data_IF_960601723654
#
_entry.id   IF_960601723654
#
_cell.length_a   1.000
_cell.length_b   1.000
_cell.length_c   1.000
_cell.angle_alpha   90.00
_cell.angle_beta   90.00
_cell.angle_gamma   90.00
#
_symmetry.space_group_name_H-M   'P 1'
#
loop_
_entity.id
_entity.type
_entity.pdbx_description
1 polymer ?
#
# COMPACT_ATOMS: atom_id res chain seq x y z
N UNK A 1 6.60 11.29 2.42
CA UNK A 1 6.52 12.45 1.28
C UNK A 1 7.94 11.63 0.52
N UNK A 2 7.42 11.27 -0.21
CA UNK A 2 8.76 10.14 -1.30
C UNK A 2 9.39 11.08 -2.45
N UNK A 3 9.45 12.19 -2.20
CA UNK A 3 10.68 13.37 -3.21
C UNK A 3 9.58 14.29 -3.93
N UNK A 4 10.15 14.64 -5.28
CA UNK A 4 9.63 15.40 -5.84
C UNK A 4 9.33 14.90 -7.58
N UNK A 5 8.21 13.59 -6.71
CA UNK A 5 7.60 12.64 -8.05
C UNK A 5 7.22 13.61 -9.13
N UNK A 6 6.84 13.14 -10.19
CA UNK A 6 5.68 13.68 -11.48
C UNK A 6 4.12 13.47 -10.79
N UNK A 7 3.31 13.57 -10.77
CA UNK A 7 2.09 13.18 -10.59
C UNK A 7 1.38 12.47 -11.57
N UNK A 8 1.66 11.29 -11.26
CA UNK A 8 0.88 10.42 -11.89
C UNK A 8 0.21 8.97 -11.70
N UNK A 9 -1.14 8.73 -12.09
CA UNK A 9 -1.85 7.86 -11.77
C UNK A 9 -0.93 6.25 -11.87
N UNK A 10 -1.86 5.06 -10.91
CA UNK A 10 -0.73 4.18 -10.94
C UNK A 10 -1.27 3.70 -12.42
N UNK A 11 -0.46 2.79 -13.24
CA UNK A 11 -0.71 2.49 -14.37
C UNK A 11 -0.89 1.04 -14.63
N UNK A 12 -2.72 0.91 -14.71
CA UNK A 12 -3.32 0.11 -14.67
C UNK A 12 -3.09 -1.33 -15.25
N UNK A 13 -2.66 -0.87 -16.57
CA UNK A 13 -2.02 -1.68 -17.64
C UNK A 13 -0.61 -2.60 -17.07
N UNK A 14 -0.05 -1.68 -15.95
CA UNK A 14 0.69 -2.28 -15.60
C UNK A 14 0.19 -3.34 -14.49
N UNK A 15 -0.18 -3.20 -13.73
CA UNK A 15 -0.64 -4.02 -12.59
C UNK A 15 -1.48 -4.98 -13.50
N UNK A 16 -2.44 -4.99 -14.23
CA UNK A 16 -2.60 -5.98 -15.13
C UNK A 16 -2.04 -6.75 -15.13
N UNK A 17 -0.83 -6.84 -16.03
CA UNK A 17 0.19 -7.81 -16.30
C UNK A 17 0.55 -8.83 -15.28
N UNK A 18 0.75 -8.52 -13.65
CA UNK A 18 0.87 -9.53 -12.69
C UNK A 18 -0.22 -10.23 -12.33
N UNK A 19 -1.33 -9.84 -12.07
CA UNK A 19 -2.88 -9.93 -11.52
C UNK A 19 -2.52 -11.91 -11.93
N UNK A 20 -2.67 -12.23 -13.15
CA UNK A 20 -2.82 -13.50 -13.86
C UNK A 20 -1.72 -14.33 -12.43
N UNK A 21 -0.94 -13.74 -11.85
CA UNK A 21 0.14 -14.95 -10.93
C UNK A 21 0.06 -14.97 -9.55
N UNK A 22 -1.13 -13.93 -9.11
CA UNK A 22 -1.20 -14.05 -7.66
C UNK A 22 -2.89 -14.57 -7.51
N UNK A 23 -3.31 -15.46 -6.74
CA UNK A 23 -4.04 -15.58 -6.39
C UNK A 23 -4.54 -15.58 -4.97
N UNK A 24 -3.81 -15.02 -4.43
CA UNK A 24 -4.40 -14.18 -2.60
C UNK A 24 -3.62 -13.32 -2.31
N UNK A 25 -4.15 -12.17 -1.92
CA UNK A 25 -3.07 -11.41 -0.61
C UNK A 25 -3.75 -11.13 0.24
N UNK A 26 -2.70 -11.23 1.30
CA UNK A 26 -3.41 -11.49 2.81
C UNK A 26 -3.46 -10.00 3.42
N UNK A 27 -2.87 -8.71 2.80
CA UNK A 27 -2.65 -7.59 3.11
C UNK A 27 -2.57 -6.59 1.88
N UNK A 28 -3.66 -6.03 1.62
CA UNK A 28 -3.58 -5.20 0.57
C UNK A 28 -3.22 -3.33 1.23
N UNK A 29 -2.57 -2.84 1.04
CA UNK A 29 -2.07 -1.33 0.96
C UNK A 29 -2.43 -0.75 -0.10
N UNK A 30 -3.57 0.35 0.06
CA UNK A 30 -3.68 1.18 -0.91
C UNK A 30 -3.18 2.30 -0.41
N UNK A 31 -1.82 2.90 -0.83
CA UNK A 31 -1.01 4.12 -0.67
C UNK A 31 -0.62 4.75 -1.92
N UNK A 32 0.30 5.66 -1.11
CA UNK A 32 1.55 5.87 -2.24
C UNK A 32 0.74 7.49 -2.78
N UNK A 33 0.67 8.21 -3.54
CA UNK A 33 0.20 9.82 -4.02
C UNK A 33 -0.78 9.88 -3.14
N UNK A 34 -1.72 10.25 -3.02
CA UNK A 34 -2.98 10.15 -2.43
C UNK A 34 -4.23 9.60 -2.81
N UNK A 35 -4.63 8.62 -1.97
CA UNK A 35 -5.83 7.85 -2.76
C UNK A 35 -7.06 8.50 -3.26
N UNK A 36 -7.39 9.05 -2.04
CA UNK A 36 -8.64 10.17 -2.45
C UNK A 36 -8.49 11.16 -3.45
N UNK A 37 -7.28 11.32 -4.41
CA UNK A 37 -7.51 12.28 -5.61
C UNK A 37 -7.54 11.11 -6.24
N UNK A 38 -7.91 10.02 -6.63
CA UNK A 38 -7.79 9.00 -7.67
C UNK A 38 -8.59 7.99 -7.40
N UNK A 39 -10.04 8.14 -7.38
CA UNK A 39 -10.93 7.08 -6.49
C UNK A 39 -11.47 6.09 -7.74
N UNK A 40 -11.39 7.07 -9.17
CA UNK A 40 -11.66 6.11 -10.54
C UNK A 40 -10.26 5.31 -10.29
N UNK A 41 -9.26 5.17 -9.91
CA UNK A 41 -8.02 4.57 -10.42
C UNK A 41 -8.63 2.90 -8.93
N UNK A 42 -8.86 3.54 -7.94
CA UNK A 42 -9.03 2.66 -7.18
C UNK A 42 -10.01 1.41 -7.59
N UNK A 43 -11.47 2.23 -8.38
CA UNK A 43 -12.85 1.18 -8.55
C UNK A 43 -12.35 0.55 -9.63
N UNK A 44 -11.21 1.06 -10.42
CA UNK A 44 -10.71 0.44 -12.22
C UNK A 44 -9.41 -0.73 -11.51
N UNK A 45 -8.90 -0.77 -10.20
CA UNK A 45 -8.32 -1.38 -10.11
C UNK A 45 -8.80 -2.66 -9.60
N UNK A 46 -10.49 -2.45 -8.41
CA UNK A 46 -11.36 -3.71 -8.38
C UNK A 46 -11.66 -4.58 -9.16
N UNK A 47 -11.86 -3.99 -10.23
CA UNK A 47 -12.23 -4.51 -11.29
C UNK A 47 -11.53 -5.51 -12.32
N UNK A 48 -9.91 -5.27 -11.83
CA UNK A 48 -9.20 -5.74 -12.38
C UNK A 48 -8.75 -6.78 -11.57
N UNK A 49 -8.74 -7.19 -10.09
CA UNK A 49 -8.55 -8.17 -9.33
C UNK A 49 -9.95 -8.79 -9.32
N UNK A 50 -10.88 -8.55 -9.22
CA UNK A 50 -12.24 -9.33 -9.68
C UNK A 50 -12.47 -10.09 -11.16
N UNK A 51 -11.29 -9.07 -11.97
CA UNK A 51 -11.52 -9.81 -13.39
C UNK A 51 -10.59 -11.08 -13.06
N UNK A 52 -9.75 -11.45 -12.39
CA UNK A 52 -8.14 -12.05 -12.49
C UNK A 52 -8.64 -12.89 -11.39
N UNK A 53 -9.79 -12.87 -10.37
CA UNK A 53 -10.34 -13.34 -9.14
C UNK A 53 -9.19 -13.65 -8.25
N UNK A 54 -8.71 -12.30 -8.05
CA UNK A 54 -7.19 -12.52 -7.28
C UNK A 54 -8.42 -12.18 -5.54
N UNK A 55 -8.10 -12.80 -4.73
CA UNK A 55 -8.85 -12.79 -3.26
C UNK A 55 -7.93 -11.57 -2.44
N UNK A 56 -8.24 -10.99 -2.04
CA UNK A 56 -8.06 -9.98 -0.30
C UNK A 56 -8.58 -10.28 0.54
N UNK A 57 -7.47 -10.67 1.86
CA UNK A 57 -8.09 -11.04 3.23
C UNK A 57 -8.81 -9.73 3.50
N UNK A 58 -7.66 -8.68 3.34
CA UNK A 58 -7.62 -7.12 4.22
C UNK A 58 -7.01 -6.19 3.07
N UNK A 59 -8.10 -5.24 3.48
CA UNK A 59 -7.50 -3.80 2.53
C UNK A 59 -7.00 -2.58 3.63
N UNK A 60 -6.19 -1.74 3.22
CA UNK A 60 -5.78 -0.80 4.45
C UNK A 60 -5.73 0.49 3.56
N UNK A 61 -6.02 1.32 3.22
CA UNK A 61 -6.32 2.26 2.74
C UNK A 61 -5.96 3.68 3.45
N UNK A 62 -4.74 4.53 2.97
CA UNK A 62 -3.79 5.39 3.68
C UNK A 62 -4.54 6.69 3.10
N UNK A 63 -4.93 7.71 3.60
CA UNK A 63 -5.04 9.08 3.15
C UNK A 63 -4.75 10.38 3.97
N UNK A 64 -4.48 11.52 3.30
CA UNK A 64 -4.43 12.01 4.08
C UNK A 64 -5.56 13.28 4.76
N UNK A 65 -6.29 12.82 4.03
CA UNK A 65 -8.25 13.23 4.47
C UNK A 65 -8.38 14.73 4.36
N UNK A 66 -7.74 15.23 3.23
CA UNK A 66 -8.18 16.82 2.46
C UNK A 66 -9.09 16.67 1.43
N UNK A 67 -9.15 15.49 0.37
CA UNK A 67 -10.29 15.31 0.04
C UNK A 67 -11.09 14.13 0.03
N UNK A 68 -12.15 13.91 0.66
CA UNK A 68 -12.80 13.04 1.10
C UNK A 68 -13.97 13.12 0.77
N UNK A 69 -14.66 13.24 -1.07
CA UNK A 69 -15.84 13.17 -1.79
C UNK A 69 -16.54 11.75 -1.38
N UNK A 70 -17.38 11.78 -2.09
CA UNK A 70 -18.81 10.76 -2.09
C UNK A 70 -17.87 9.64 -3.36
N UNK A 71 -17.28 9.71 -3.92
CA UNK A 71 -16.53 8.58 -4.96
C UNK A 71 -15.47 8.07 -4.26
N UNK A 72 -14.76 8.67 -3.46
CA UNK A 72 -13.39 8.29 -2.81
C UNK A 72 -14.13 7.41 -1.32
N UNK A 73 -15.38 7.49 -1.28
CA UNK A 73 -15.61 6.89 -0.16
C UNK A 73 -16.78 5.58 -0.65
N UNK A 74 -17.03 5.55 -1.78
CA UNK A 74 -17.41 4.62 -2.46
C UNK A 74 -16.59 3.82 -3.00
N UNK A 75 -15.32 4.04 -3.42
CA UNK A 75 -14.12 3.38 -3.83
C UNK A 75 -13.73 2.70 -2.61
N UNK A 76 -13.69 3.43 -1.36
CA UNK A 76 -13.57 2.52 -0.18
C UNK A 76 -14.33 1.12 0.64
N UNK A 77 -15.70 1.82 0.37
CA UNK A 77 -16.74 0.47 0.36
C UNK A 77 -16.35 -0.24 -0.22
N UNK A 78 -16.46 -0.29 -1.51
CA UNK A 78 -16.17 -1.46 -2.72
C UNK A 78 -15.56 -2.11 -1.92
N UNK A 79 -13.91 -1.73 -1.93
CA UNK A 79 -12.81 -2.50 -1.79
C UNK A 79 -12.99 -2.75 -0.29
N UNK A 80 -13.45 -2.47 0.80
CA UNK A 80 -13.78 -3.26 2.06
C UNK A 80 -15.20 -4.57 1.99
N UNK A 81 -16.28 -4.53 1.02
CA UNK A 81 -16.92 -5.31 0.84
C UNK A 81 -16.49 -6.54 -0.37
N UNK A 82 -15.73 -6.56 -1.19
CA UNK A 82 -14.48 -6.79 -1.71
C UNK A 82 -13.49 -8.02 -0.75
N UNK A 83 -13.00 -7.81 0.13
CA UNK A 83 -12.57 -8.41 1.52
C UNK A 83 -12.86 -9.44 1.97
N UNK A 84 -12.12 -10.86 2.48
CA UNK A 84 -12.89 -11.75 2.92
C UNK A 84 -12.88 -11.51 4.22
N UNK A 85 -11.95 -10.78 4.87
CA UNK A 85 -11.92 -10.28 6.45
C UNK A 85 -11.79 -8.81 6.27
N UNK A 86 -13.43 -8.13 6.22
CA UNK A 86 -13.65 -7.52 6.66
C UNK A 86 -13.32 -6.35 8.04
N UNK A 87 -13.37 -7.31 9.05
CA UNK A 87 -12.84 -6.64 10.44
C UNK A 87 -11.47 -6.60 10.76
N UNK A 88 -10.66 -7.02 9.65
CA UNK A 88 -9.03 -6.09 9.98
C UNK A 88 -8.79 -4.84 8.53
N UNK A 89 -10.07 -5.16 7.69
CA UNK A 89 -9.64 -3.58 6.46
C UNK A 89 -10.18 -2.53 7.80
N UNK A 90 -9.45 -1.58 7.35
CA UNK A 90 -9.42 0.56 7.50
C UNK A 90 -8.98 1.13 6.65
N UNK A 91 -9.92 2.32 6.69
CA UNK A 91 -8.99 3.20 6.50
C UNK A 91 -8.25 3.98 7.47
N UNK A 92 -7.35 4.80 7.20
CA UNK A 92 -6.23 5.45 8.59
C UNK A 92 -5.49 7.09 7.73
N UNK A 93 -6.39 7.73 8.59
CA UNK A 93 -5.53 9.17 8.44
C UNK A 93 -3.79 9.13 8.58
N UNK A 94 -3.20 9.84 7.67
CA UNK A 94 -1.68 9.99 7.50
C UNK A 94 -2.12 11.63 7.73
N UNK A 95 -1.46 11.57 9.64
CA UNK A 95 -1.67 12.68 9.81
C UNK A 95 -0.56 13.16 10.88
N UNK A 96 0.44 14.14 10.54
CA UNK A 96 1.81 14.37 11.52
C UNK A 96 1.59 16.16 11.50
N UNK A 97 2.99 16.38 12.05
CA UNK A 97 2.99 17.84 12.61
C UNK A 97 3.50 18.55 11.13
N UNK A 98 3.38 17.58 9.82
CA UNK A 98 3.63 18.00 8.60
C UNK A 98 2.30 18.22 7.78
N UNK A 99 1.71 17.33 8.27
CA UNK A 99 0.36 17.46 7.16
C UNK A 99 -0.39 19.01 7.71
N UNK A 100 -1.41 19.58 6.21
CA UNK A 100 -2.02 20.68 7.11
C UNK A 100 -3.22 20.12 7.79
N UNK A 101 -4.08 21.16 7.87
CA UNK A 101 -4.96 20.92 9.03
C UNK A 101 -6.07 20.24 8.06
N UNK A 102 -6.70 19.22 8.70
CA UNK A 102 -7.76 18.89 7.89
C UNK A 102 -8.99 19.16 8.16
N UNK A 103 -9.95 19.55 7.43
CA UNK A 103 -11.40 19.86 7.57
C UNK A 103 -12.15 18.83 8.31
N UNK A 104 -12.87 19.43 9.43
CA UNK A 104 -13.66 18.89 10.56
C UNK A 104 -14.70 18.11 9.70
N UNK A 105 -15.48 18.57 8.63
CA UNK A 105 -16.31 17.76 7.92
C UNK A 105 -16.21 16.65 7.14
N UNK A 106 -14.40 16.59 6.69
CA UNK A 106 -13.86 15.27 6.15
C UNK A 106 -13.44 14.31 7.40
N UNK A 107 -13.50 14.89 8.51
CA UNK A 107 -13.19 13.39 9.36
C UNK A 107 -14.28 13.02 9.50
N UNK A 108 -15.58 13.75 10.01
CA UNK A 108 -16.84 13.69 10.45
C UNK A 108 -17.41 12.39 8.82
N UNK A 109 -17.15 12.76 7.87
CA UNK A 109 -16.90 11.41 6.68
C UNK A 109 -16.65 10.56 7.23
N UNK A 110 -15.51 10.29 7.23
CA UNK A 110 -14.15 9.21 7.24
C UNK A 110 -15.01 8.43 8.89
N UNK A 111 -15.43 8.96 9.77
CA UNK A 111 -16.02 8.81 10.83
C UNK A 111 -17.08 7.90 10.90
N UNK A 112 -18.30 7.95 9.82
CA UNK A 112 -19.27 7.18 9.52
C UNK A 112 -18.93 6.14 8.93
N UNK A 113 -17.70 5.80 8.91
CA UNK A 113 -17.21 4.30 8.40
C UNK A 113 -17.18 3.79 9.25
N UNK A 114 -17.47 2.28 9.18
CA UNK A 114 -17.49 1.34 10.66
C UNK A 114 -16.36 1.07 10.35
N UNK A 115 -15.42 0.65 9.18
CA UNK A 115 -14.06 0.55 8.90
C UNK A 115 -12.97 1.78 9.07
N UNK A 116 -13.18 3.09 9.44
CA UNK A 116 -12.31 4.16 10.40
C UNK A 116 -11.71 3.76 11.18
N UNK A 117 -10.38 3.49 10.79
CA UNK A 117 -9.38 3.47 11.83
C UNK A 117 -9.28 4.95 12.75
N UNK A 118 -10.29 5.37 13.81
CA UNK A 118 -10.01 6.33 14.68
C UNK A 118 -8.69 6.52 15.69
N UNK A 119 -6.94 6.52 15.16
CA UNK A 119 -6.10 6.64 15.98
C UNK A 119 -6.27 7.80 16.75
N UNK A 120 -6.80 8.94 16.96
CA UNK A 120 -7.01 10.02 17.52
C UNK A 120 -6.63 9.62 19.01
N UNK A 121 -7.60 8.18 19.64
CA UNK A 121 -7.66 8.04 20.91
C UNK A 121 -6.54 7.44 21.46
N UNK A 122 -5.32 6.77 20.83
CA UNK A 122 -4.31 6.17 21.71
C UNK A 122 -2.66 6.77 20.65
N UNK A 123 -2.69 7.71 20.21
CA UNK A 123 -1.28 8.01 19.65
C UNK A 123 -1.40 9.51 20.03
N UNK A 124 0.04 9.77 20.81
CA UNK A 124 0.56 11.21 20.66
C UNK A 124 1.25 11.53 19.06
N UNK A 125 1.02 12.05 18.51
CA UNK A 125 1.90 12.39 17.22
C UNK A 125 2.54 13.42 17.32
N UNK A 126 2.32 14.06 18.25
CA UNK A 126 3.86 14.84 18.05
C UNK A 126 5.07 13.47 18.73
N UNK A 127 5.04 12.01 19.06
CA UNK A 127 5.73 11.01 19.34
C UNK A 127 6.04 10.64 17.99
N UNK A 128 5.46 10.72 16.88
CA UNK A 128 5.63 9.76 15.71
C UNK A 128 6.71 10.00 15.15
N UNK A 129 7.69 9.12 14.96
CA UNK A 129 8.95 9.26 13.85
C UNK A 129 8.56 9.57 12.51
N UNK A 130 9.57 10.11 12.21
CA UNK A 130 9.67 10.67 10.87
C UNK A 130 10.63 9.54 9.87
N UNK A 131 10.09 8.97 9.20
CA UNK A 131 10.81 8.23 8.15
C UNK A 131 11.86 8.83 7.52
N UNK A 132 13.39 8.48 7.42
CA UNK A 132 14.33 10.11 7.04
C UNK A 132 14.46 9.12 5.77
N UNK A 133 13.14 9.32 4.67
CA UNK A 133 13.11 9.82 3.48
C UNK A 133 12.56 10.80 2.82
N UNK A 134 12.86 10.88 1.27
CA UNK A 134 12.53 12.13 1.03
C UNK A 134 12.60 13.04 1.57
N UNK A 135 11.68 14.52 1.16
CA UNK A 135 11.41 15.49 1.80
C UNK A 135 11.78 15.64 3.67
N UNK A 136 11.47 14.43 4.43
CA UNK A 136 11.89 14.45 5.63
C UNK A 136 13.05 14.71 6.21
N UNK A 137 14.14 14.16 5.23
CA UNK A 137 15.87 14.48 5.02
C UNK A 137 16.18 15.55 5.54
N UNK A 138 15.65 16.93 4.93
CA UNK A 138 15.50 18.02 4.90
C UNK A 138 15.24 18.76 6.52
N UNK A 139 14.22 17.95 7.12
CA UNK A 139 13.75 18.59 8.42
C UNK A 139 14.46 18.34 9.25
N UNK A 140 15.02 19.60 10.12
CA UNK A 140 15.73 18.99 11.74
C UNK A 140 14.80 18.51 12.72
N UNK A 141 14.66 17.26 12.27
CA UNK A 141 13.45 16.31 13.48
C UNK A 141 14.73 15.68 14.26
N UNK A 142 14.53 15.36 15.50
CA UNK A 142 15.74 14.89 16.47
C UNK A 142 14.89 13.15 16.40
N UNK A 143 13.59 12.90 15.63
CA UNK A 143 12.54 11.83 15.63
C UNK A 143 12.78 10.83 14.17
N UNK A 144 14.16 11.10 13.21
CA UNK A 144 14.00 10.83 12.19
C UNK A 144 14.64 8.84 12.26
N UNK A 145 13.56 7.89 11.85
CA UNK A 145 13.83 6.71 11.76
C UNK A 145 14.59 6.21 10.26
N UNK A 146 15.16 5.54 10.41
CA UNK A 146 15.50 4.50 9.14
C UNK A 146 14.87 4.05 8.68
N UNK A 147 14.30 3.59 7.29
CA UNK A 147 13.74 2.44 7.20
C UNK A 147 14.32 0.94 7.73
N UNK A 148 13.31 -0.01 7.88
CA UNK A 148 13.84 -1.32 8.48
C UNK A 148 13.18 -1.98 7.13
N UNK A 149 14.63 -2.63 6.97
CA UNK A 149 14.31 -3.27 5.41
C UNK A 149 14.35 -4.79 5.45
N UNK A 150 13.07 -5.17 5.39
CA UNK A 150 12.90 -6.24 5.79
C UNK A 150 12.81 -7.07 4.08
N UNK A 151 13.88 -8.37 4.03
CA UNK A 151 14.08 -8.84 2.55
C UNK A 151 13.17 -9.97 2.21
N UNK A 152 11.71 -9.98 1.84
CA UNK A 152 11.01 -11.29 1.15
C UNK A 152 11.47 -12.31 1.01
N UNK A 153 10.90 -13.52 1.84
CA UNK A 153 11.04 -14.91 2.17
C UNK A 153 9.96 -15.39 0.60
N UNK A 154 10.35 -16.51 -0.06
CA UNK A 154 9.41 -17.02 -0.86
C UNK A 154 9.70 -18.96 -0.43
N UNK A 155 8.36 -19.25 -0.65
CA UNK A 155 8.42 -20.57 -0.49
C UNK A 155 7.64 -21.53 -1.55
N UNK A 156 8.00 -22.32 -1.96
CA UNK A 156 6.58 -23.44 -2.69
C UNK A 156 6.20 -24.07 -1.55
N UNK A 157 5.18 -24.19 -1.65
CA UNK A 157 3.83 -24.72 -0.97
C UNK A 157 3.67 -26.34 -1.52
N UNK A 158 4.43 -27.52 -1.00
CA UNK A 158 4.26 -28.48 -1.57
C UNK A 158 2.97 -28.94 -2.08
N UNK A 159 1.91 -28.63 -1.16
CA UNK A 159 0.72 -29.41 -1.29
C UNK A 159 -0.07 -28.63 -2.40
N UNK A 160 -0.40 -27.27 -2.93
CA UNK A 160 -0.65 -26.98 -3.21
C UNK A 160 0.13 -26.13 -5.02
N UNK A 161 1.52 -26.67 -4.65
CA UNK A 161 2.21 -25.73 -5.58
C UNK A 161 2.25 -24.63 -5.77
N UNK A 162 1.84 -23.39 -5.01
CA UNK A 162 2.51 -22.24 -4.92
C UNK A 162 3.20 -22.05 -4.54
N UNK A 163 3.28 -20.47 -5.18
CA UNK A 163 4.35 -19.59 -4.30
C UNK A 163 3.89 -19.14 -3.10
N UNK A 164 4.47 -19.16 -2.55
CA UNK A 164 3.83 -18.21 -1.42
C UNK A 164 5.08 -16.96 -1.09
N UNK A 165 4.75 -15.72 -0.96
CA UNK A 165 6.09 -14.63 -0.19
C UNK A 165 5.10 -14.14 0.37
N UNK A 166 5.93 -13.98 1.58
CA UNK A 166 6.03 -13.50 3.15
C UNK A 166 7.24 -12.86 4.04
N UNK A 167 6.60 -12.19 4.68
CA UNK A 167 7.81 -11.51 5.54
C UNK A 167 8.47 -9.89 5.03
N UNK A 168 7.09 -9.51 3.86
CA UNK A 168 7.94 -8.67 2.96
C UNK A 168 6.69 -7.58 3.31
N UNK A 169 6.95 -6.16 2.88
CA UNK A 169 5.61 -5.39 2.23
C UNK A 169 6.64 -4.97 0.81
N UNK A 170 6.10 -6.22 -0.52
CA UNK A 170 6.49 -5.80 -1.86
C UNK A 170 5.39 -4.54 -1.90
N UNK A 171 6.02 -3.72 -2.82
CA UNK A 171 5.11 -2.31 -4.11
C UNK A 171 5.58 -2.44 -5.33
N UNK A 172 4.45 -2.17 -5.49
CA UNK A 172 4.22 -2.02 -6.89
C UNK A 172 3.92 -0.10 -7.16
N UNK A 173 5.17 -0.02 -8.33
CA UNK A 173 4.99 1.68 -8.40
C UNK A 173 4.16 2.03 -9.55
N UNK A 174 3.86 3.22 -9.75
CA UNK A 174 2.81 3.63 -10.91
C UNK A 174 3.49 3.29 -11.97
N UNK A 175 4.51 3.23 -12.38
CA UNK A 175 5.44 3.07 -13.28
C UNK A 175 5.71 1.29 -13.54
N UNK A 176 5.25 0.61 -12.81
CA UNK A 176 5.19 -1.44 -12.82
C UNK A 176 6.28 -2.28 -12.44
N UNK A 177 7.15 -1.10 -11.26
CA UNK A 177 8.20 -1.58 -10.98
C UNK A 177 7.86 -2.30 -9.59
N UNK A 178 8.62 -3.74 -9.17
CA UNK A 178 8.28 -4.24 -8.40
C UNK A 178 9.35 -3.88 -7.09
N UNK A 179 8.78 -3.41 -5.79
CA UNK A 179 10.15 -3.36 -4.97
C UNK A 179 9.86 -4.27 -3.79
N UNK A 180 11.14 -4.80 -3.07
CA UNK A 180 11.23 -5.56 -2.15
C UNK A 180 10.69 -4.94 -0.44
N UNK A 181 10.25 -3.33 -0.63
CA UNK A 181 9.69 -2.46 0.61
C UNK A 181 8.69 -1.52 -0.27
N UNK A 182 8.18 -0.72 0.53
CA UNK A 182 7.13 0.18 0.60
C UNK A 182 7.90 1.52 0.69
N UNK A 183 8.74 1.31 1.94
CA UNK A 183 9.57 2.78 2.48
C UNK A 183 10.42 2.91 1.77
N UNK A 184 10.14 4.15 0.96
CA UNK A 184 11.58 3.93 -0.21
C UNK A 184 11.28 5.60 -0.86
N UNK A 185 12.33 6.01 -1.56
CA UNK A 185 12.58 7.66 -2.68
C UNK A 185 12.55 6.71 -3.48
N UNK A 186 12.25 7.52 -4.47
CA UNK A 186 11.49 7.63 -6.08
C UNK A 186 13.12 7.56 -6.19
N UNK A 187 14.35 8.30 -5.76
CA UNK A 187 16.17 8.48 -6.02
C UNK A 187 16.50 7.18 -5.97
N UNK A 188 15.79 6.14 -5.22
CA UNK A 188 16.66 5.08 -4.64
C UNK A 188 15.95 3.76 -4.90
N UNK A 189 15.06 4.25 -5.69
CA UNK A 189 14.01 2.53 -6.25
C UNK A 189 15.10 1.55 -6.53
N UNK A 190 16.08 2.03 -7.32
CA UNK A 190 17.62 1.01 -8.23
C UNK A 190 17.91 0.11 -7.11
N UNK A 191 18.16 0.10 -6.14
CA UNK A 191 18.44 -0.20 -5.10
C UNK A 191 17.31 -1.05 -4.05
N UNK A 192 16.23 -1.15 -4.32
CA UNK A 192 15.51 -2.47 -3.82
C UNK A 192 13.97 -2.81 -4.88
N UNK A 193 14.51 -2.10 -6.22
CA UNK A 193 13.64 -2.86 -7.32
C UNK A 193 14.00 -4.22 -7.47
N UNK A 194 13.32 -5.24 -7.27
CA UNK A 194 13.78 -6.75 -7.75
C UNK A 194 12.97 -7.36 -8.72
N UNK A 195 12.59 -6.58 -9.72
CA UNK A 195 11.45 -6.67 -10.90
C UNK A 195 10.82 -5.91 -11.27
N UNK A 196 10.13 -5.96 -12.34
CA UNK A 196 8.80 -5.53 -12.99
C UNK A 196 7.98 -6.68 -13.53
N UNK A 197 6.28 -5.60 -13.48
CA UNK A 197 5.23 -6.17 -13.59
C UNK A 197 4.98 -7.06 -15.11
N UNK A 198 5.89 -7.18 -15.96
CA UNK A 198 6.30 -8.50 -17.05
C UNK A 198 7.23 -9.31 -16.46
N UNK A 199 8.00 -9.21 -15.17
CA UNK A 199 8.53 -10.31 -15.16
C UNK A 199 7.41 -11.40 -14.11
N UNK A 200 8.42 -12.79 -14.31
CA UNK A 200 7.46 -13.69 -13.64
C UNK A 200 8.05 -13.81 -12.30
N UNK A 201 6.86 -13.69 -11.06
CA UNK A 201 6.85 -13.93 -9.56
C UNK A 201 7.83 -14.80 -9.16
N UNK A 202 8.09 -15.72 -9.80
CA UNK A 202 8.80 -17.24 -9.18
C UNK A 202 10.27 -16.89 -9.38
N UNK A 203 11.06 -15.93 -10.59
CA UNK A 203 11.92 -15.66 -10.92
C UNK A 203 12.29 -14.94 -10.37
N UNK A 204 11.68 -13.42 -9.31
CA UNK A 204 12.21 -13.04 -8.95
C UNK A 204 12.44 -13.18 -7.34
N UNK A 205 12.44 -14.57 -7.13
CA UNK A 205 12.82 -14.99 -5.78
C UNK A 205 13.44 -16.04 -5.71
N UNK A 206 14.90 -15.76 -6.37
CA UNK A 206 15.57 -16.98 -6.75
C UNK A 206 16.53 -18.02 -5.33
N UNK A 207 16.21 -17.29 -4.10
CA UNK A 207 16.76 -18.15 -2.84
C UNK A 207 15.44 -18.31 -1.83
N UNK A 208 14.14 -19.80 -3.02
CA UNK A 208 13.40 -20.49 -2.83
C UNK A 208 14.27 -21.36 -1.54
N UNK A 209 13.79 -21.20 -0.46
CA UNK A 209 13.92 -21.96 0.53
C UNK A 209 13.07 -23.27 0.09
N UNK A 210 13.17 -24.17 0.37
CA UNK A 210 13.01 -25.71 0.01
C UNK A 210 13.23 -26.04 1.69
N UNK A 211 11.85 -25.80 2.23
CA UNK A 211 11.16 -26.20 3.78
C UNK A 211 11.71 -25.26 4.54
N UNK A 212 10.51 -25.16 4.82
CA UNK A 212 10.08 -24.30 6.29
C UNK A 212 8.98 -25.32 7.16
N UNK A 213 10.04 -25.87 7.51
CA UNK A 213 9.41 -27.28 8.61
C UNK A 213 8.42 -26.38 9.59
#
# INVERSE_FOLDING_TARGET
MRGDAQNIDLQLDKVEKILPQISNICDLVLTGGEPSMAPNVMHELLQLFQKYRVNVNNVYIVTNGKDITPEFIMACLEWYLYCDDNELSAIALSQDEFHDEIEQTNIEKLKALSFFNDTDKTVDFRKSYVLNIGRAKKLNNQRKQQPIRVQPTAYINESSNELNIVDCNLAITVNGDILSDADYEYTETDNIKIGDTNDKLEELFTDIVDDIY
#
